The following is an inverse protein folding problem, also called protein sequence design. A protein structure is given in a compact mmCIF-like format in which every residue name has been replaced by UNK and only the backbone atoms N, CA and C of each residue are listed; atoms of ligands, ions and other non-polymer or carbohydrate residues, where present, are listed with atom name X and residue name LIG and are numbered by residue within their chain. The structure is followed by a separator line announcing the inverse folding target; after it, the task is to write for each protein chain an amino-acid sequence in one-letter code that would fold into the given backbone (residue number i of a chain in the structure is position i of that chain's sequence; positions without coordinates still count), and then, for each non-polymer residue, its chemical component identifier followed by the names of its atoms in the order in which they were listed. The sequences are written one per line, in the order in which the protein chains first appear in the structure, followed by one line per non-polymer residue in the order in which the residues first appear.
data_IF_886832426018
#
_entry.id   IF_886832426018
#
_cell.length_a   1.000
_cell.length_b   1.000
_cell.length_c   1.000
_cell.angle_alpha   90.00
_cell.angle_beta   90.00
_cell.angle_gamma   90.00
#
_symmetry.space_group_name_H-M   'P 1'
#
loop_
_entity.id
_entity.type
_entity.pdbx_description
1 polymer ?
2 water ?
#
# COMPACT_ATOMS: atom_id res chain seq x y z
C UNK A 1 8.61 -5.12 14.69
N UNK A 2 8.19 -6.20 14.03
CA UNK A 2 7.33 -6.13 12.86
C UNK A 2 6.30 -7.24 12.75
N UNK A 3 5.32 -7.00 11.90
CA UNK A 3 4.26 -7.95 11.65
C UNK A 3 4.64 -9.14 10.75
N UNK A 4 3.93 -10.28 10.92
CA UNK A 4 4.03 -11.42 10.03
C UNK A 4 3.77 -11.11 8.58
N UNK A 5 4.14 -12.04 7.72
CA UNK A 5 3.75 -12.00 6.33
C UNK A 5 2.30 -12.49 6.09
N UNK A 6 1.62 -11.72 5.24
CA UNK A 6 0.29 -11.98 4.76
C UNK A 6 0.42 -12.06 3.27
N UNK A 7 0.34 -13.28 2.75
CA UNK A 7 0.35 -13.55 1.32
C UNK A 7 -0.97 -14.18 0.89
N UNK A 8 -1.58 -13.62 -0.16
CA UNK A 8 -2.91 -14.00 -0.56
C UNK A 8 -2.93 -14.52 -1.96
N UNK A 9 -3.65 -15.63 -2.14
CA UNK A 9 -4.06 -16.05 -3.45
C UNK A 9 -4.94 -14.92 -3.99
N UNK A 10 -5.09 -14.83 -5.31
CA UNK A 10 -5.96 -13.82 -5.92
C UNK A 10 -7.40 -13.81 -5.38
N UNK A 11 -8.04 -14.99 -5.28
CA UNK A 11 -9.36 -15.10 -4.65
C UNK A 11 -9.41 -14.69 -3.17
N UNK A 12 -8.40 -15.05 -2.38
CA UNK A 12 -8.42 -14.67 -0.98
C UNK A 12 -8.12 -13.20 -0.87
N UNK A 13 -7.39 -12.65 -1.82
CA UNK A 13 -7.16 -11.21 -1.82
C UNK A 13 -8.46 -10.44 -2.11
N UNK A 14 -9.26 -10.95 -3.07
CA UNK A 14 -10.63 -10.39 -3.31
C UNK A 14 -11.53 -10.49 -2.09
N UNK A 15 -11.46 -11.61 -1.39
CA UNK A 15 -12.25 -11.76 -0.19
C UNK A 15 -11.83 -10.79 0.88
N UNK A 16 -10.53 -10.67 1.11
CA UNK A 16 -9.95 -9.74 2.06
C UNK A 16 -10.41 -8.32 1.85
N UNK A 17 -10.34 -7.86 0.59
CA UNK A 17 -10.91 -6.57 0.21
C UNK A 17 -12.43 -6.44 0.53
N UNK A 18 -13.21 -7.47 0.18
CA UNK A 18 -14.65 -7.42 0.37
C UNK A 18 -14.94 -7.24 1.86
N UNK A 19 -14.18 -7.96 2.69
CA UNK A 19 -14.28 -7.84 4.12
C UNK A 19 -13.88 -6.47 4.66
N UNK A 20 -12.99 -5.74 3.97
CA UNK A 20 -12.39 -4.55 4.59
C UNK A 20 -12.95 -3.28 4.02
N UNK A 21 -13.82 -3.41 3.04
CA UNK A 21 -14.39 -2.23 2.43
C UNK A 21 -15.73 -1.91 3.05
N UNK A 22 -15.72 -0.85 3.89
CA UNK A 22 -16.94 -0.31 4.56
C UNK A 22 -17.87 0.22 3.47
N UNK A 23 -19.15 0.35 3.79
CA UNK A 23 -20.14 0.70 2.78
C UNK A 23 -19.84 2.06 2.04
N UNK A 24 -19.64 3.14 2.80
CA UNK A 24 -19.47 4.43 2.20
C UNK A 24 -18.02 4.85 1.94
N UNK A 25 -17.08 3.92 1.73
CA UNK A 25 -15.70 4.38 1.48
C UNK A 25 -15.29 4.46 0.00
N UNK A 26 -14.23 5.24 -0.27
CA UNK A 26 -13.55 5.21 -1.56
C UNK A 26 -12.12 4.78 -1.30
N UNK A 27 -11.40 4.35 -2.33
CA UNK A 27 -10.03 3.91 -2.16
C UNK A 27 -9.07 4.92 -2.86
N UNK A 28 -8.21 5.56 -2.08
CA UNK A 28 -7.12 6.33 -2.60
C UNK A 28 -5.95 5.36 -2.82
N UNK A 29 -5.43 5.37 -4.05
CA UNK A 29 -4.41 4.45 -4.49
C UNK A 29 -3.19 5.29 -4.85
N UNK A 30 -2.02 4.93 -4.35
CA UNK A 30 -0.83 5.63 -4.77
C UNK A 30 0.17 4.60 -5.26
N UNK A 31 0.73 4.83 -6.43
CA UNK A 31 1.87 4.05 -6.86
C UNK A 31 3.13 4.92 -6.77
N UNK A 32 3.10 6.01 -6.00
CA UNK A 32 4.22 6.97 -5.93
C UNK A 32 5.21 6.53 -4.85
N UNK A 33 6.08 5.59 -5.18
CA UNK A 33 7.03 5.08 -4.21
C UNK A 33 8.17 6.07 -4.05
N UNK A 34 8.32 6.67 -2.88
CA UNK A 34 9.35 7.68 -2.71
C UNK A 34 10.65 7.12 -2.13
N UNK A 35 10.62 5.87 -1.66
CA UNK A 35 11.81 5.21 -1.13
C UNK A 35 11.49 3.77 -0.96
N UNK A 36 12.51 2.93 -1.05
CA UNK A 36 12.38 1.51 -0.86
C UNK A 36 13.74 0.95 -0.48
N UNK A 37 13.80 0.08 0.52
CA UNK A 37 15.05 -0.50 1.00
C UNK A 37 14.74 -1.65 1.93
N UNK A 38 15.79 -2.31 2.41
CA UNK A 38 15.70 -3.43 3.34
C UNK A 38 16.49 -3.08 4.57
N UNK A 39 16.02 -3.55 5.72
CA UNK A 39 16.74 -3.32 6.97
C UNK A 39 16.62 -4.57 7.78
N UNK A 40 17.57 -4.73 8.68
CA UNK A 40 17.59 -5.85 9.58
C UNK A 40 17.14 -5.42 10.96
N UNK A 41 16.61 -6.35 11.76
CA UNK A 41 16.32 -6.12 13.19
C UNK A 41 16.45 -7.41 14.00
N UNK A 42 17.07 -7.33 15.17
CA UNK A 42 17.14 -8.46 16.07
C UNK A 42 15.75 -8.73 16.64
N UNK A 43 15.49 -10.01 16.93
CA UNK A 43 14.24 -10.44 17.54
C UNK A 43 14.59 -11.45 18.63
N UNK A 44 13.62 -12.06 19.32
CA UNK A 44 14.01 -13.04 20.36
C UNK A 44 14.36 -14.37 19.69
N UNK A 45 14.37 -14.36 18.36
CA UNK A 45 14.71 -15.53 17.56
C UNK A 45 15.70 -15.16 16.46
N UNK A 46 16.65 -14.30 16.81
CA UNK A 46 17.74 -13.92 15.90
C UNK A 46 17.38 -12.82 14.93
N UNK A 47 18.34 -12.41 14.09
CA UNK A 47 18.19 -11.32 13.13
C UNK A 47 17.25 -11.62 11.95
N UNK A 48 16.45 -10.63 11.55
CA UNK A 48 15.56 -10.75 10.38
C UNK A 48 15.66 -9.54 9.45
N UNK A 49 15.13 -9.71 8.24
CA UNK A 49 15.14 -8.65 7.25
C UNK A 49 13.71 -8.28 6.74
N UNK A 50 13.46 -6.98 6.61
CA UNK A 50 12.20 -6.45 6.15
C UNK A 50 12.44 -5.50 4.98
N UNK A 51 11.47 -5.43 4.07
CA UNK A 51 11.48 -4.42 3.04
C UNK A 51 10.61 -3.29 3.50
N UNK A 52 11.02 -2.08 3.11
CA UNK A 52 10.35 -0.89 3.52
C UNK A 52 10.00 -0.14 2.26
N UNK A 53 8.71 0.13 2.10
CA UNK A 53 8.28 0.81 0.89
C UNK A 53 7.44 2.00 1.34
N UNK A 54 7.80 3.16 0.83
CA UNK A 54 7.21 4.39 1.27
C UNK A 54 6.49 4.99 0.08
N UNK A 55 5.29 5.51 0.33
CA UNK A 55 4.44 6.02 -0.72
C UNK A 55 4.01 7.36 -0.29
N UNK A 56 3.83 8.21 -1.30
CA UNK A 56 3.40 9.59 -1.21
C UNK A 56 2.01 9.72 -1.77
N UNK A 57 1.24 10.64 -1.23
CA UNK A 57 -0.01 10.97 -1.88
C UNK A 57 -0.57 12.34 -1.38
N UNK A 58 -1.18 13.10 -2.30
CA UNK A 58 -1.46 14.49 -1.92
C UNK A 58 -2.45 14.54 -0.77
N UNK A 59 -2.24 15.47 0.14
CA UNK A 59 -3.12 15.66 1.28
C UNK A 59 -4.40 16.40 0.93
N UNK A 60 -4.38 17.15 -0.18
CA UNK A 60 -5.47 18.10 -0.60
C UNK A 60 -6.79 17.38 -0.92
N UNK A 61 -6.75 16.04 -0.98
CA UNK A 61 -7.94 15.24 -1.28
C UNK A 61 -8.70 14.91 0.00
N UNK A 62 -8.03 15.08 1.13
CA UNK A 62 -8.66 14.92 2.41
C UNK A 62 -9.12 16.23 2.99
N UNK A 63 -10.37 16.28 3.44
CA UNK A 63 -10.76 17.26 4.44
C UNK A 63 -10.60 16.50 5.77
N UNK A 64 -9.36 16.42 6.22
CA UNK A 64 -8.98 15.60 7.38
C UNK A 64 -7.59 16.03 7.84
N UNK A 65 -7.38 16.07 9.16
CA UNK A 65 -6.02 16.30 9.67
C UNK A 65 -5.15 15.03 9.71
N UNK A 66 -3.89 15.22 10.11
CA UNK A 66 -2.82 14.23 9.99
C UNK A 66 -3.12 12.96 10.77
N UNK A 67 -3.52 13.11 12.03
CA UNK A 67 -3.83 11.96 12.89
C UNK A 67 -5.09 11.21 12.41
N UNK A 68 -6.05 11.94 11.82
CA UNK A 68 -7.20 11.33 11.13
C UNK A 68 -6.72 10.47 9.96
N UNK A 69 -5.86 11.01 9.09
CA UNK A 69 -5.35 10.19 7.99
C UNK A 69 -4.53 9.00 8.52
N UNK A 70 -3.84 9.21 9.64
CA UNK A 70 -3.08 8.13 10.30
C UNK A 70 -4.00 7.01 10.74
N UNK A 71 -5.17 7.40 11.20
CA UNK A 71 -6.14 6.48 11.79
C UNK A 71 -6.85 5.65 10.74
N UNK A 72 -6.92 6.19 9.53
CA UNK A 72 -7.53 5.51 8.40
C UNK A 72 -6.84 4.20 8.04
N UNK A 73 -7.67 3.22 7.72
CA UNK A 73 -7.26 1.90 7.26
C UNK A 73 -6.49 2.00 5.93
N UNK A 74 -5.24 1.53 5.96
CA UNK A 74 -4.37 1.56 4.80
C UNK A 74 -3.46 0.36 4.73
N UNK A 75 -3.03 0.00 3.51
CA UNK A 75 -2.24 -1.19 3.23
C UNK A 75 -1.32 -0.87 2.09
N UNK A 76 -0.15 -1.50 2.12
CA UNK A 76 0.63 -1.74 0.91
C UNK A 76 0.35 -3.13 0.33
N UNK A 77 0.36 -3.14 -0.98
CA UNK A 77 0.16 -4.34 -1.73
C UNK A 77 1.17 -4.42 -2.82
N UNK A 78 1.65 -5.64 -3.00
CA UNK A 78 2.71 -6.01 -3.93
C UNK A 78 2.20 -7.25 -4.67
N UNK A 79 2.30 -7.21 -5.98
CA UNK A 79 1.96 -8.27 -6.87
C UNK A 79 3.21 -9.05 -7.19
N UNK A 80 3.23 -10.31 -6.76
CA UNK A 80 4.42 -11.13 -6.78
C UNK A 80 4.09 -12.39 -7.55
N UNK A 81 4.74 -12.59 -8.69
CA UNK A 81 4.70 -13.87 -9.38
C UNK A 81 5.12 -15.00 -8.45
N UNK A 82 4.50 -16.16 -8.59
CA UNK A 82 4.80 -17.32 -7.72
C UNK A 82 6.24 -17.88 -7.76
N UNK A 83 6.87 -17.90 -8.93
CA UNK A 83 8.33 -18.14 -9.07
C UNK A 83 9.25 -17.27 -8.15
N UNK A 84 8.75 -16.14 -7.66
CA UNK A 84 9.57 -15.24 -6.87
C UNK A 84 9.39 -15.38 -5.34
N UNK A 85 8.69 -16.43 -4.91
CA UNK A 85 8.54 -16.71 -3.47
C UNK A 85 9.63 -17.70 -3.00
N UNK A 86 10.02 -17.60 -1.74
CA UNK A 86 10.71 -18.69 -1.07
C UNK A 86 9.72 -19.83 -0.73
N UNK A 87 10.27 -20.91 -0.17
CA UNK A 87 9.47 -21.95 0.48
C UNK A 87 8.60 -21.29 1.56
N UNK A 88 9.20 -20.36 2.31
CA UNK A 88 8.47 -19.71 3.38
C UNK A 88 7.28 -18.92 2.84
N UNK A 89 7.50 -18.24 1.70
CA UNK A 89 6.48 -17.44 1.03
C UNK A 89 5.37 -18.29 0.45
N UNK A 90 5.72 -19.50 0.01
CA UNK A 90 4.75 -20.49 -0.46
C UNK A 90 3.92 -21.05 0.70
N UNK A 91 4.56 -21.37 1.83
CA UNK A 91 3.84 -21.82 3.03
C UNK A 91 2.79 -20.84 3.51
N UNK A 92 2.98 -19.57 3.21
CA UNK A 92 2.19 -18.50 3.81
C UNK A 92 0.94 -18.14 3.01
N UNK A 93 0.82 -18.69 1.81
CA UNK A 93 -0.22 -18.25 0.89
C UNK A 93 -1.58 -18.65 1.45
N UNK A 94 -2.46 -17.66 1.62
CA UNK A 94 -3.85 -17.91 1.97
C UNK A 94 -4.61 -18.24 0.69
N UNK B 2 6.16 14.41 -8.23
CA UNK B 2 4.94 13.74 -7.62
C UNK B 2 3.75 13.46 -8.55
N UNK B 3 3.21 12.27 -8.43
CA UNK B 3 2.04 11.94 -9.24
C UNK B 3 0.74 12.53 -8.69
N UNK B 4 -0.26 12.72 -9.56
CA UNK B 4 -1.52 13.27 -9.07
C UNK B 4 -2.20 12.20 -8.21
N UNK B 5 -3.30 12.57 -7.56
CA UNK B 5 -4.04 11.61 -6.73
C UNK B 5 -4.93 10.71 -7.57
N UNK B 6 -4.95 9.41 -7.24
CA UNK B 6 -5.90 8.41 -7.82
C UNK B 6 -6.93 7.96 -6.78
N UNK B 7 -8.18 8.29 -7.05
CA UNK B 7 -9.28 8.04 -6.13
C UNK B 7 -10.33 7.26 -6.92
N UNK B 8 -10.66 6.08 -6.40
CA UNK B 8 -11.57 5.13 -7.00
C UNK B 8 -12.76 4.86 -6.09
N UNK B 9 -13.95 4.80 -6.67
CA UNK B 9 -15.09 4.17 -6.02
C UNK B 9 -14.81 2.68 -5.81
N UNK B 10 -15.62 2.01 -4.99
CA UNK B 10 -15.40 0.59 -4.72
C UNK B 10 -15.35 -0.28 -5.97
N UNK B 11 -16.31 -0.06 -6.87
CA UNK B 11 -16.39 -0.79 -8.11
C UNK B 11 -15.26 -0.54 -9.10
N UNK B 12 -14.87 0.72 -9.28
CA UNK B 12 -13.70 1.06 -10.10
C UNK B 12 -12.40 0.48 -9.54
N UNK B 13 -12.27 0.56 -8.22
CA UNK B 13 -11.13 -0.01 -7.55
C UNK B 13 -10.98 -1.52 -7.77
N UNK B 14 -12.09 -2.24 -7.59
CA UNK B 14 -12.09 -3.65 -7.89
C UNK B 14 -11.77 -3.94 -9.37
N UNK B 15 -12.36 -3.19 -10.30
CA UNK B 15 -11.99 -3.38 -11.73
C UNK B 15 -10.50 -3.11 -11.97
N UNK B 16 -9.98 -2.06 -11.35
CA UNK B 16 -8.59 -1.77 -11.46
C UNK B 16 -7.70 -2.91 -11.01
N UNK B 17 -7.88 -3.40 -9.79
CA UNK B 17 -7.10 -4.55 -9.35
C UNK B 17 -7.23 -5.83 -10.20
N UNK B 18 -8.39 -6.06 -10.77
CA UNK B 18 -8.57 -7.24 -11.58
C UNK B 18 -7.58 -7.27 -12.72
N UNK B 19 -7.30 -6.09 -13.26
CA UNK B 19 -6.37 -5.96 -14.34
C UNK B 19 -4.95 -6.33 -13.97
N UNK B 20 -4.68 -6.55 -12.69
CA UNK B 20 -3.34 -6.92 -12.24
C UNK B 20 -3.25 -8.40 -11.85
N UNK B 21 -4.40 -9.03 -11.70
CA UNK B 21 -4.46 -10.40 -11.24
C UNK B 21 -4.47 -11.38 -12.41
N UNK B 22 -3.72 -11.00 -13.45
CA UNK B 22 -3.73 -11.74 -14.70
C UNK B 22 -2.92 -13.04 -14.65
N UNK B 23 -1.70 -12.98 -14.10
CA UNK B 23 -0.74 -14.11 -14.22
C UNK B 23 -0.74 -15.10 -12.99
N UNK B 24 0.36 -15.84 -12.80
CA UNK B 24 0.51 -16.79 -11.68
C UNK B 24 1.01 -15.96 -10.48
N UNK B 25 0.14 -15.07 -10.05
CA UNK B 25 0.54 -13.96 -9.19
C UNK B 25 -0.11 -14.14 -7.84
N UNK B 26 0.65 -13.93 -6.77
CA UNK B 26 0.05 -13.71 -5.45
C UNK B 26 0.13 -12.21 -5.03
N UNK B 27 -0.51 -11.83 -3.92
CA UNK B 27 -0.50 -10.44 -3.50
C UNK B 27 0.05 -10.46 -2.11
N UNK B 28 1.18 -9.79 -1.91
CA UNK B 28 1.69 -9.51 -0.58
C UNK B 28 1.02 -8.24 0.00
N UNK B 29 0.39 -8.38 1.16
CA UNK B 29 -0.31 -7.25 1.80
C UNK B 29 0.33 -6.92 3.14
N UNK B 30 0.53 -5.61 3.40
CA UNK B 30 1.11 -5.15 4.65
C UNK B 30 0.26 -4.04 5.21
N UNK B 31 -0.20 -4.17 6.48
CA UNK B 31 -0.69 -2.99 7.22
C UNK B 31 0.31 -2.49 8.30
N UNK B 32 1.56 -2.96 8.23
CA UNK B 32 2.60 -2.63 9.21
C UNK B 32 3.20 -1.29 8.77
N UNK B 33 2.53 -0.21 9.15
CA UNK B 33 3.02 1.15 8.95
C UNK B 33 4.08 1.51 9.95
N UNK B 34 5.29 1.68 9.48
CA UNK B 34 6.41 1.99 10.36
C UNK B 34 6.56 3.48 10.54
N UNK B 35 6.01 4.25 9.60
CA UNK B 35 6.07 5.70 9.68
C UNK B 35 4.96 6.37 8.88
N UNK B 36 4.33 7.37 9.49
CA UNK B 36 3.29 8.14 8.83
C UNK B 36 3.38 9.62 9.21
N UNK B 37 3.44 10.49 8.21
CA UNK B 37 3.40 11.93 8.44
C UNK B 37 2.92 12.72 7.21
N UNK B 38 2.56 14.00 7.44
CA UNK B 38 2.36 15.03 6.42
C UNK B 38 3.58 15.91 6.38
N UNK B 39 4.00 16.27 5.17
CA UNK B 39 5.18 17.06 4.94
C UNK B 39 4.87 18.03 3.80
N UNK B 40 5.40 19.24 3.86
CA UNK B 40 5.18 20.25 2.83
C UNK B 40 6.16 20.04 1.71
N UNK B 41 5.71 20.19 0.47
CA UNK B 41 6.62 20.23 -0.66
C UNK B 41 6.55 21.59 -1.32
N UNK B 42 7.71 22.13 -1.64
CA UNK B 42 7.77 23.45 -2.23
C UNK B 42 8.21 23.43 -3.70
N UNK B 43 7.64 24.36 -4.47
CA UNK B 43 8.04 24.61 -5.85
C UNK B 43 7.92 26.09 -6.14
N UNK B 44 8.28 26.47 -7.36
CA UNK B 44 8.23 27.85 -7.83
C UNK B 44 6.84 28.52 -7.65
N UNK B 45 5.78 27.72 -7.74
CA UNK B 45 4.39 28.22 -7.60
C UNK B 45 3.71 27.93 -6.23
N UNK B 46 4.50 27.82 -5.15
CA UNK B 46 3.97 27.70 -3.78
C UNK B 46 4.07 26.33 -3.12
N UNK B 47 3.47 26.18 -1.94
CA UNK B 47 3.60 24.93 -1.20
C UNK B 47 2.38 24.02 -1.25
N UNK B 48 2.63 22.71 -1.21
CA UNK B 48 1.63 21.66 -1.30
C UNK B 48 1.96 20.63 -0.20
N UNK B 49 0.96 20.15 0.51
CA UNK B 49 1.17 19.06 1.47
C UNK B 49 0.98 17.68 0.88
N UNK B 50 1.93 16.80 1.18
CA UNK B 50 1.87 15.36 0.89
C UNK B 50 1.82 14.50 2.17
N UNK B 51 1.02 13.43 2.17
CA UNK B 51 1.19 12.35 3.17
C UNK B 51 2.24 11.32 2.71
N UNK B 52 2.96 10.76 3.66
CA UNK B 52 3.96 9.78 3.37
C UNK B 52 3.69 8.62 4.32
N UNK B 53 3.61 7.41 3.76
CA UNK B 53 3.25 6.23 4.50
C UNK B 53 4.28 5.19 4.18
N UNK B 54 5.01 4.72 5.19
CA UNK B 54 6.02 3.68 4.99
C UNK B 54 5.54 2.36 5.57
N UNK B 55 5.62 1.31 4.76
CA UNK B 55 5.19 -0.04 5.14
C UNK B 55 6.38 -1.00 5.08
N UNK B 56 6.40 -1.92 6.04
CA UNK B 56 7.37 -2.97 6.17
C UNK B 56 6.71 -4.28 5.77
N UNK B 57 7.45 -5.16 5.12
CA UNK B 57 7.01 -6.55 4.93
C UNK B 57 8.20 -7.48 4.88
N UNK B 58 8.01 -8.72 5.38
CA UNK B 58 9.20 -9.54 5.59
C UNK B 58 9.81 -9.89 4.26
N UNK B 59 11.13 -9.84 4.21
CA UNK B 59 11.90 -10.23 3.04
C UNK B 59 11.99 -11.75 2.85
N UNK B 60 11.95 -12.53 3.94
CA UNK B 60 12.20 -13.97 3.78
C UNK B 60 11.13 -14.76 3.02
N UNK B 61 10.07 -14.10 2.58
CA UNK B 61 9.05 -14.76 1.76
C UNK B 61 9.45 -14.73 0.27
N UNK B 62 10.45 -13.90 -0.03
CA UNK B 62 10.88 -13.72 -1.41
C UNK B 62 12.09 -14.55 -1.75
N UNK B 63 12.14 -14.97 -3.01
CA UNK B 63 13.32 -15.60 -3.58
C UNK B 63 13.76 -14.59 -4.62
N UNK B 64 14.30 -13.48 -4.14
CA UNK B 64 14.54 -12.32 -4.98
C UNK B 64 15.44 -11.32 -4.26
N UNK B 65 16.35 -10.66 -4.97
CA UNK B 65 17.13 -9.61 -4.33
C UNK B 65 16.35 -8.30 -4.17
N UNK B 66 16.99 -7.29 -3.58
CA UNK B 66 16.33 -6.01 -3.26
C UNK B 66 15.82 -5.25 -4.50
N UNK B 67 16.60 -5.29 -5.58
CA UNK B 67 16.27 -4.62 -6.84
C UNK B 67 15.07 -5.28 -7.53
N UNK B 68 15.00 -6.61 -7.45
CA UNK B 68 13.83 -7.33 -7.93
C UNK B 68 12.53 -7.03 -7.16
N UNK B 69 12.58 -7.02 -5.83
CA UNK B 69 11.43 -6.56 -5.07
C UNK B 69 11.10 -5.08 -5.42
N UNK B 70 12.13 -4.23 -5.57
CA UNK B 70 12.00 -2.81 -5.99
C UNK B 70 11.15 -2.74 -7.25
N UNK B 71 11.47 -3.57 -8.26
CA UNK B 71 10.78 -3.62 -9.57
C UNK B 71 9.32 -4.14 -9.62
N UNK B 72 8.87 -4.87 -8.60
CA UNK B 72 7.52 -5.38 -8.59
C UNK B 72 6.48 -4.27 -8.39
N UNK B 73 5.30 -4.48 -8.97
CA UNK B 73 4.18 -3.58 -8.91
C UNK B 73 3.67 -3.50 -7.50
N UNK B 74 3.51 -2.29 -7.02
CA UNK B 74 3.08 -2.09 -5.67
C UNK B 74 2.35 -0.77 -5.51
N UNK B 75 1.49 -0.72 -4.49
CA UNK B 75 0.58 0.40 -4.24
C UNK B 75 0.31 0.52 -2.79
N UNK B 76 0.14 1.75 -2.36
CA UNK B 76 -0.44 1.93 -1.05
C UNK B 76 -1.90 2.17 -1.37
N UNK B 77 -2.79 1.66 -0.55
CA UNK B 77 -4.19 1.95 -0.74
C UNK B 77 -4.72 2.51 0.58
N UNK B 78 -5.61 3.49 0.56
CA UNK B 78 -6.21 3.97 1.81
C UNK B 78 -7.71 3.95 1.68
N UNK B 79 -8.41 3.45 2.70
CA UNK B 79 -9.88 3.45 2.74
C UNK B 79 -10.36 4.67 3.50
N UNK B 80 -11.09 5.52 2.78
CA UNK B 80 -11.58 6.80 3.27
C UNK B 80 -13.11 6.92 3.14
N UNK B 81 -13.75 7.21 4.27
CA UNK B 81 -15.12 7.67 4.30
C UNK B 81 -15.29 8.80 3.30
N UNK B 82 -16.31 8.71 2.45
CA UNK B 82 -16.71 9.83 1.60
C UNK B 82 -16.81 11.16 2.38
N UNK B 83 -17.35 11.13 3.62
CA UNK B 83 -17.48 12.39 4.38
C UNK B 83 -16.14 12.89 4.89
N UNK B 84 -15.05 12.28 4.45
CA UNK B 84 -13.76 12.70 4.93
C UNK B 84 -12.87 13.25 3.80
N UNK B 85 -13.45 13.30 2.59
CA UNK B 85 -12.77 13.82 1.39
C UNK B 85 -12.89 15.33 1.34
N UNK B 86 -11.95 16.00 0.69
CA UNK B 86 -12.08 17.44 0.43
C UNK B 86 -13.02 17.57 -0.78
N UNK B 87 -13.29 18.79 -1.23
CA UNK B 87 -14.12 18.94 -2.42
C UNK B 87 -13.34 18.46 -3.65
N UNK B 88 -12.03 18.70 -3.67
CA UNK B 88 -11.17 18.19 -4.75
C UNK B 88 -11.05 16.66 -4.79
N UNK B 89 -10.94 16.05 -3.61
CA UNK B 89 -10.95 14.57 -3.48
C UNK B 89 -12.23 13.93 -4.00
N UNK B 90 -13.37 14.44 -3.56
CA UNK B 90 -14.66 14.08 -4.16
C UNK B 90 -14.68 14.25 -5.68
N UNK B 91 -14.12 15.37 -6.15
CA UNK B 91 -13.99 15.68 -7.57
C UNK B 91 -13.31 14.61 -8.39
N UNK B 92 -12.25 14.04 -7.81
CA UNK B 92 -11.38 13.11 -8.49
C UNK B 92 -11.84 11.63 -8.47
N UNK B 93 -12.99 11.31 -7.85
CA UNK B 93 -13.45 9.91 -7.78
C UNK B 93 -13.60 9.38 -9.20
N UNK B 94 -13.30 8.10 -9.42
CA UNK B 94 -13.58 7.42 -10.70
C UNK B 94 -14.61 6.31 -10.49
#
# INVERSE_FOLDING_TARGET
GHMPAYVFSKESFLKFLEGHLEDDVVVVVSSDVTDFCKKLSESMVGEKEYCFAEFAFPADIFDADEDEIDEMMKYAIVFVEKEKLSEAGRNAIR
GHMPAYVFSKESFLKFLEGHLEDDVVVVVSSDVTDFCKKLSESMVGEKEYCFAEFAFPADIFDADEDEIDEMMKYAIVFVEKEKLSEAGRNAIR
#
